data_IF_058096416222
#
_entry.id   IF_058096416222
#
_cell.length_a   1.000
_cell.length_b   1.000
_cell.length_c   1.000
_cell.angle_alpha   90.00
_cell.angle_beta   90.00
_cell.angle_gamma   90.00
#
_symmetry.space_group_name_H-M   'P 1'
#
loop_
_entity.id
_entity.type
_entity.pdbx_description
1 polymer ?
#
# COMPACT_ATOMS: atom_id res chain seq x y z
N UNK A 1 12.47 22.29 -14.05
CA UNK A 1 11.64 20.97 -14.71
C UNK A 1 10.82 20.14 -13.61
N UNK A 2 9.64 20.17 -13.56
CA UNK A 2 8.74 19.03 -12.55
C UNK A 2 9.26 17.74 -12.52
N UNK A 3 9.89 17.05 -11.24
CA UNK A 3 10.45 15.71 -11.35
C UNK A 3 9.52 15.16 -10.39
N UNK A 4 9.79 13.75 -10.37
CA UNK A 4 9.38 12.69 -10.05
C UNK A 4 10.05 11.77 -9.29
N UNK A 5 10.09 11.19 -7.66
CA UNK A 5 11.22 10.64 -6.89
C UNK A 5 9.77 9.44 -6.38
N UNK A 6 10.66 8.36 -6.77
CA UNK A 6 10.07 7.37 -6.11
C UNK A 6 10.93 6.57 -5.26
N UNK A 7 10.06 5.84 -4.15
CA UNK A 7 10.65 5.42 -3.46
C UNK A 7 10.24 4.02 -3.28
N UNK A 8 10.45 2.74 -3.92
CA UNK A 8 10.60 1.53 -4.20
C UNK A 8 11.39 0.37 -3.18
N UNK A 9 11.30 -0.61 -2.43
CA UNK A 9 10.47 -1.01 -1.83
C UNK A 9 10.85 0.52 -0.42
N UNK A 10 9.94 1.07 0.44
CA UNK A 10 9.81 1.74 1.35
C UNK A 10 10.42 0.65 2.19
N UNK A 11 11.51 0.89 3.49
CA UNK A 11 12.03 0.27 4.14
C UNK A 11 11.54 0.41 5.39
N UNK A 12 11.79 -0.97 6.29
CA UNK A 12 11.65 -0.62 8.03
C UNK A 12 9.79 -0.19 7.94
N UNK A 13 9.55 -0.62 7.21
CA UNK A 13 7.84 -0.82 7.44
C UNK A 13 7.39 -2.26 7.22
N UNK A 14 6.08 -2.14 7.92
CA UNK A 14 5.19 -3.37 7.89
C UNK A 14 4.59 -3.35 6.39
N UNK A 15 4.78 -4.85 5.63
CA UNK A 15 4.05 -5.04 4.04
C UNK A 15 4.88 -3.99 3.37
N UNK A 16 4.53 -4.00 2.19
CA UNK A 16 5.01 -3.25 1.30
C UNK A 16 4.15 -2.33 0.54
N UNK A 17 5.27 -1.19 0.47
CA UNK A 17 4.64 0.72 0.33
C UNK A 17 5.61 1.01 -1.11
N UNK A 18 5.12 1.66 -1.96
CA UNK A 18 5.62 2.51 -2.76
C UNK A 18 5.14 4.02 -2.61
N UNK A 19 6.11 4.97 -2.12
CA UNK A 19 6.08 6.56 -2.07
C UNK A 19 6.30 7.00 -3.62
N UNK A 20 5.50 7.79 -4.23
CA UNK A 20 6.02 9.05 -4.86
C UNK A 20 5.66 10.41 -4.41
N UNK A 21 6.88 11.56 -4.74
CA UNK A 21 7.24 12.58 -4.25
C UNK A 21 7.09 13.17 -5.83
N UNK A 22 6.61 14.24 -5.78
CA UNK A 22 6.15 15.59 -7.38
C UNK A 22 6.93 16.61 -6.65
N UNK A 23 7.99 16.91 -7.45
CA UNK A 23 8.43 18.27 -6.71
C UNK A 23 8.09 19.68 -7.65
N UNK A 24 7.97 20.55 -7.90
CA UNK A 24 7.59 21.76 -8.43
C UNK A 24 9.31 22.10 -9.44
N UNK A 25 8.98 23.34 -10.20
CA UNK A 25 10.76 23.70 -10.66
C UNK A 25 11.62 24.13 -9.71
N UNK A 26 11.14 24.43 -8.42
CA UNK A 26 11.89 25.22 -7.40
C UNK A 26 12.20 23.94 -6.87
N UNK A 27 12.07 22.63 -6.82
CA UNK A 27 12.55 21.20 -6.11
C UNK A 27 11.50 21.45 -4.44
N UNK A 28 10.41 22.14 -4.82
CA UNK A 28 9.23 21.96 -3.57
C UNK A 28 8.13 21.09 -3.64
N UNK A 29 8.16 20.37 -2.77
CA UNK A 29 7.31 18.84 -3.11
C UNK A 29 5.74 19.71 -3.54
N UNK A 30 5.23 19.36 -4.40
CA UNK A 30 4.18 20.01 -5.06
C UNK A 30 2.93 19.22 -4.18
N UNK A 31 3.58 17.67 -4.37
CA UNK A 31 2.52 16.50 -4.06
C UNK A 31 3.05 15.04 -3.79
N UNK A 32 2.48 14.38 -2.75
CA UNK A 32 3.38 12.69 -2.47
C UNK A 32 2.11 11.75 -2.60
N UNK A 33 2.26 10.59 -2.72
CA UNK A 33 1.44 10.11 -3.19
C UNK A 33 1.75 8.32 -1.69
N UNK A 34 1.12 8.35 -1.17
CA UNK A 34 1.54 6.21 -1.01
C UNK A 34 0.57 5.23 -1.87
N UNK A 35 1.14 4.40 -2.54
CA UNK A 35 0.69 3.01 -3.18
C UNK A 35 0.57 1.82 -2.42
N UNK A 36 -0.47 1.33 -1.98
CA UNK A 36 -0.89 0.50 -1.57
C UNK A 36 -0.74 -0.77 -2.82
N UNK A 37 0.46 -1.53 -2.82
CA UNK A 37 1.00 -1.91 -4.03
C UNK A 37 0.08 -3.69 -3.88
N UNK A 38 0.05 -4.24 -3.04
CA UNK A 38 -0.26 -5.43 -2.59
C UNK A 38 -1.60 -5.46 -2.47
N UNK A 39 -1.70 -7.15 -3.16
CA UNK A 39 -3.37 -7.42 -3.10
C UNK A 39 -3.61 -8.44 -2.23
N UNK A 40 -4.86 -9.09 -1.64
CA UNK A 40 -4.58 -10.63 -1.09
C UNK A 40 -6.11 -11.05 -1.56
N UNK A 41 -7.18 -10.23 -1.51
CA UNK A 41 -8.70 -10.33 -1.75
C UNK A 41 -9.07 -11.44 -1.13
N UNK A 42 -9.09 -11.30 0.04
CA UNK A 42 -9.69 -12.26 1.71
C UNK A 42 -11.20 -12.15 1.33
N UNK A 43 -11.78 -10.73 1.44
CA UNK A 43 -13.40 -10.51 1.28
C UNK A 43 -13.79 -11.50 0.62
N UNK A 44 -13.33 -11.64 -0.89
CA UNK A 44 -13.81 -12.80 -1.85
C UNK A 44 -13.64 -14.13 -1.15
N UNK A 45 -12.16 -14.66 -1.04
CA UNK A 45 -12.11 -16.05 -0.63
C UNK A 45 -12.74 -16.57 0.67
N UNK A 46 -13.03 -15.62 1.69
CA UNK A 46 -13.83 -16.01 2.65
C UNK A 46 -15.16 -16.06 2.68
N UNK A 47 -15.77 -16.11 1.61
CA UNK A 47 -17.13 -16.45 0.94
C UNK A 47 -17.51 -17.68 0.77
N UNK A 48 -18.86 -17.90 1.81
CA UNK A 48 -18.69 -19.70 1.44
C UNK A 48 -18.53 -20.09 3.32
N UNK A 49 -17.24 -19.85 3.89
CA UNK A 49 -17.08 -20.41 4.80
C UNK A 49 -17.97 -20.30 6.36
N UNK A 50 -18.15 -20.91 7.39
CA UNK A 50 -18.82 -20.84 8.75
C UNK A 50 -18.03 -19.77 9.16
N UNK A 51 -19.16 -18.82 9.66
CA UNK A 51 -18.47 -17.77 10.18
C UNK A 51 -18.05 -17.37 11.49
N UNK A 52 -17.75 -18.27 12.24
CA UNK A 52 -16.81 -18.46 13.31
C UNK A 52 -15.32 -18.92 12.85
N UNK A 53 -15.09 -19.20 11.90
CA UNK A 53 -13.76 -19.50 10.91
C UNK A 53 -13.35 -18.08 11.44
N UNK A 54 -13.75 -17.11 10.89
CA UNK A 54 -13.54 -15.88 10.41
C UNK A 54 -12.14 -15.00 11.28
N UNK A 55 -12.64 -15.32 12.22
CA UNK A 55 -11.83 -14.75 13.52
C UNK A 55 -10.28 -15.12 13.77
N UNK A 56 -10.42 -16.64 13.49
CA UNK A 56 -8.73 -17.52 13.12
C UNK A 56 -8.51 -16.75 11.84
N UNK A 57 -8.80 -17.15 10.80
CA UNK A 57 -8.64 -16.31 8.94
C UNK A 57 -8.21 -15.12 8.83
N UNK A 58 -8.99 -14.00 9.79
CA UNK A 58 -8.78 -12.55 9.15
C UNK A 58 -7.48 -12.00 9.82
N UNK A 59 -6.55 -12.92 10.96
CA UNK A 59 -5.34 -12.36 11.48
C UNK A 59 -4.38 -12.97 10.74
N UNK A 60 -4.25 -13.13 9.44
CA UNK A 60 -2.92 -13.96 8.69
C UNK A 60 -3.22 -12.70 7.40
N UNK A 61 -3.77 -11.55 7.93
CA UNK A 61 -3.54 -10.48 7.12
C UNK A 61 -2.49 -9.71 7.21
#
# INVERSE_FOLDING_TARGET
>A
MSQKITIEPVTRVEGHGKVTVHLDDQNNVSQTRLHIVEFRGFERFVQGRPYWEAPVLVQRL
#
